data_IF_375323882702
#
_entry.id   IF_375323882702
#
_cell.length_a   1.000
_cell.length_b   1.000
_cell.length_c   1.000
_cell.angle_alpha   90.00
_cell.angle_beta   90.00
_cell.angle_gamma   90.00
#
_symmetry.space_group_name_H-M   'P 1'
#
loop_
_entity.id
_entity.type
_entity.pdbx_description
1 polymer ?
#
# COMPACT_ATOMS: atom_id res chain seq x y z
N UNK A 1 -7.39 -16.94 -4.74
CA UNK A 1 -6.97 -16.09 -4.77
C UNK A 1 -6.79 -15.11 -3.68
N UNK A 2 -5.39 -14.97 -3.86
CA UNK A 2 -5.05 -14.30 -2.42
C UNK A 2 -5.14 -12.82 -2.25
N UNK A 3 -5.87 -12.69 -1.29
CA UNK A 3 -6.37 -11.24 -0.62
C UNK A 3 -5.29 -10.65 -0.90
N UNK A 4 -4.59 -9.88 -1.66
CA UNK A 4 -3.07 -9.22 -1.25
C UNK A 4 -3.01 -7.69 -0.69
N UNK A 5 -3.58 -7.53 0.20
CA UNK A 5 -3.70 -6.81 1.19
C UNK A 5 -2.29 -6.41 2.12
N UNK A 6 -1.36 -5.66 1.86
CA UNK A 6 -0.20 -5.67 2.48
C UNK A 6 -0.74 -4.18 3.76
N UNK A 7 -0.70 -4.71 4.83
CA UNK A 7 -0.67 -3.70 6.32
C UNK A 7 0.03 -2.30 6.07
N UNK A 8 0.17 -1.39 6.61
CA UNK A 8 0.53 -0.23 6.67
C UNK A 8 2.05 -0.43 7.13
N UNK A 9 2.55 -1.31 8.05
CA UNK A 9 4.16 -1.43 8.32
C UNK A 9 4.33 -2.50 7.61
N UNK A 10 4.10 -3.22 7.29
CA UNK A 10 4.22 -4.33 5.66
C UNK A 10 4.72 -3.21 4.38
N UNK A 11 3.72 -2.64 4.15
CA UNK A 11 3.98 -1.66 2.84
C UNK A 11 5.40 -0.52 2.97
N UNK A 12 5.47 -0.44 4.58
CA UNK A 12 6.74 0.60 5.01
C UNK A 12 7.76 -0.29 4.87
N UNK A 13 7.79 -1.70 5.31
CA UNK A 13 9.20 -2.71 4.92
C UNK A 13 9.35 -2.84 3.42
N UNK A 14 8.05 -2.81 2.71
CA UNK A 14 8.31 -3.30 0.85
C UNK A 14 9.36 -1.76 0.54
N UNK A 15 8.40 -0.60 1.02
CA UNK A 15 9.13 0.43 0.54
C UNK A 15 10.66 0.75 0.81
N UNK A 16 11.22 0.28 2.10
CA UNK A 16 12.52 0.03 2.27
C UNK A 16 13.61 -0.58 1.91
N UNK A 17 13.14 -1.84 1.16
CA UNK A 17 13.20 -2.97 0.72
C UNK A 17 13.54 -2.43 -0.60
N UNK A 18 12.63 -1.96 -1.31
CA UNK A 18 12.52 -1.12 -2.88
C UNK A 18 13.33 0.04 -2.71
N UNK A 19 14.01 0.78 -2.14
CA UNK A 19 15.14 1.90 -2.24
C UNK A 19 15.98 1.34 -1.66
N UNK A 20 16.56 0.27 -1.15
CA UNK A 20 17.90 0.18 -0.16
C UNK A 20 18.95 0.02 -1.87
N UNK A 21 19.48 0.91 -1.83
CA UNK A 21 21.13 0.83 -2.86
C UNK A 21 21.98 -0.30 -2.58
N UNK A 22 21.89 -1.26 -3.20
CA UNK A 22 22.61 -2.40 -3.30
C UNK A 22 24.56 -2.24 -2.81
N UNK A 23 25.00 -2.25 -2.31
CA UNK A 23 26.63 -2.12 -2.50
C UNK A 23 26.82 -3.95 -2.92
N UNK A 24 27.24 -3.50 -4.32
CA UNK A 24 27.81 -4.74 -5.27
C UNK A 24 26.73 -6.02 -5.55
N UNK A 25 27.31 -6.84 -6.30
CA UNK A 25 26.42 -7.70 -7.11
C UNK A 25 25.95 -9.15 -6.47
N UNK A 26 26.28 -9.34 -5.15
CA UNK A 26 25.71 -10.43 -4.59
C UNK A 26 25.40 -10.12 -2.58
N UNK A 27 24.10 -9.38 -2.75
CA UNK A 27 23.75 -8.83 -1.69
C UNK A 27 23.04 -9.79 -0.78
N UNK A 28 23.66 -10.46 0.46
CA UNK A 28 23.25 -11.06 1.57
C UNK A 28 21.99 -10.43 2.16
N UNK A 29 20.88 -11.22 1.97
CA UNK A 29 19.40 -10.44 3.18
C UNK A 29 20.06 -9.83 4.16
N UNK A 30 21.10 -10.42 4.94
CA UNK A 30 21.01 -10.01 6.10
C UNK A 30 21.36 -8.40 6.35
N UNK A 31 22.13 -8.03 5.56
CA UNK A 31 22.63 -6.45 5.66
C UNK A 31 21.13 -5.70 4.99
N UNK A 32 20.80 -6.09 4.44
CA UNK A 32 19.10 -5.53 4.55
C UNK A 32 18.78 -5.71 5.46
N UNK A 33 18.10 -6.93 5.85
CA UNK A 33 17.39 -7.11 7.03
C UNK A 33 18.00 -6.05 8.64
N UNK A 34 19.14 -5.85 8.82
CA UNK A 34 19.64 -5.21 9.76
C UNK A 34 19.69 -3.68 9.48
N UNK A 35 19.25 -3.30 8.31
CA UNK A 35 18.99 -2.29 7.74
C UNK A 35 17.35 -1.96 8.09
N UNK A 36 16.85 -2.88 7.94
CA UNK A 36 15.32 -2.79 8.17
C UNK A 36 15.05 -2.39 9.55
N UNK A 37 16.00 -3.08 10.28
CA UNK A 37 15.90 -3.21 11.77
C UNK A 37 16.27 -2.05 12.28
N UNK A 38 17.43 -1.55 12.07
CA UNK A 38 17.88 -0.17 11.94
C UNK A 38 17.09 1.08 12.16
N UNK A 39 16.40 0.91 11.20
CA UNK A 39 15.20 2.23 10.36
C UNK A 39 14.48 1.99 11.03
N UNK A 40 13.09 0.77 11.48
CA UNK A 40 12.17 0.70 12.53
C UNK A 40 12.13 0.29 13.80
N UNK A 41 13.66 0.24 14.08
CA UNK A 41 13.39 -0.46 15.60
C UNK A 41 14.36 0.48 16.46
N UNK A 42 14.21 1.32 16.95
CA UNK A 42 15.38 2.11 17.44
C UNK A 42 15.54 1.56 19.40
N UNK A 43 17.07 1.54 20.03
CA UNK A 43 17.31 1.23 21.38
C UNK A 43 16.34 -0.14 21.57
N UNK A 44 16.26 -1.04 20.60
CA UNK A 44 16.31 -2.77 20.90
C UNK A 44 17.18 -3.66 20.20
N UNK A 45 17.67 -4.33 21.32
CA UNK A 45 18.12 -5.99 20.80
C UNK A 45 17.22 -6.67 20.72
N UNK A 46 17.49 -7.48 19.18
CA UNK A 46 16.40 -8.66 18.52
C UNK A 46 17.85 -9.76 18.49
N UNK A 47 17.12 -11.02 18.80
CA UNK A 47 17.89 -12.05 18.43
C UNK A 47 17.21 -13.44 18.45
N UNK A 48 17.14 -13.98 17.11
CA UNK A 48 16.61 -14.86 16.73
C UNK A 48 17.02 -16.44 16.55
N UNK A 49 16.12 -17.18 17.35
CA UNK A 49 17.02 -18.64 17.45
C UNK A 49 15.98 -19.67 16.50
N UNK A 50 16.17 -20.76 16.11
CA UNK A 50 15.18 -21.65 16.04
C UNK A 50 13.67 -21.82 16.27
N UNK A 51 13.75 -21.48 17.67
CA UNK A 51 12.30 -21.56 18.86
C UNK A 51 12.07 -20.62 19.04
N UNK A 52 12.55 -19.27 19.15
CA UNK A 52 12.29 -18.18 19.75
C UNK A 52 13.04 -16.61 19.05
N UNK A 53 12.10 -15.58 19.26
CA UNK A 53 12.62 -14.18 18.98
C UNK A 53 12.93 -13.67 20.39
N UNK A 54 14.10 -13.12 20.47
CA UNK A 54 13.73 -12.46 22.09
C UNK A 54 14.18 -10.70 21.72
N UNK A 55 13.46 -10.27 22.43
CA UNK A 55 13.94 -8.99 22.14
C UNK A 55 13.80 -8.60 23.52
N UNK A 56 15.38 -7.53 23.99
CA UNK A 56 15.88 -7.22 24.55
C UNK A 56 15.26 -5.62 24.79
N UNK A 57 14.78 -4.90 25.62
CA UNK A 57 14.67 -3.38 25.97
C UNK A 57 15.79 -2.92 26.64
N UNK A 58 16.44 -1.50 26.23
CA UNK A 58 17.19 -1.14 26.87
C UNK A 58 17.32 -0.23 27.74
N UNK A 59 16.11 0.27 27.51
CA UNK A 59 15.74 1.45 28.71
C UNK A 59 14.14 1.40 29.14
N UNK A 60 13.61 1.59 30.22
CA UNK A 60 12.58 1.84 30.92
C UNK A 60 11.27 1.76 29.50
N UNK A 61 10.54 0.75 29.30
CA UNK A 61 9.54 1.01 28.01
C UNK A 61 8.55 0.75 28.88
N UNK A 62 7.51 1.51 28.74
CA UNK A 62 5.59 0.87 28.45
C UNK A 62 4.79 -0.30 28.18
N UNK A 63 4.55 -0.80 29.09
CA UNK A 63 3.77 -2.17 28.48
C UNK A 63 3.26 -2.41 27.04
N UNK A 64 2.27 -0.89 26.70
CA UNK A 64 1.77 -0.65 25.22
C UNK A 64 2.90 -0.90 24.09
N UNK A 65 3.73 0.25 24.68
CA UNK A 65 4.83 0.32 23.51
C UNK A 65 6.20 -1.34 23.03
N UNK A 66 5.72 -2.34 24.11
CA UNK A 66 6.49 -3.22 24.03
C UNK A 66 5.52 -4.17 23.69
N UNK A 67 4.32 -4.32 23.73
CA UNK A 67 3.29 -5.35 23.04
C UNK A 67 3.67 -5.11 21.32
N UNK A 68 2.84 -4.00 20.88
CA UNK A 68 3.62 -3.19 19.68
C UNK A 68 4.81 -3.45 18.91
N UNK A 69 5.61 -3.41 19.52
CA UNK A 69 7.00 -3.48 19.16
C UNK A 69 7.02 -5.30 18.96
N UNK A 70 6.97 -6.19 19.56
CA UNK A 70 6.51 -7.21 19.39
C UNK A 70 5.33 -7.93 18.32
N UNK A 71 4.40 -7.25 18.05
CA UNK A 71 3.51 -7.01 16.92
C UNK A 71 4.11 -6.95 15.50
N UNK A 72 4.97 -5.82 15.81
CA UNK A 72 5.63 -5.19 14.05
C UNK A 72 6.63 -6.67 14.06
N UNK A 73 7.48 -7.18 15.13
CA UNK A 73 8.43 -7.95 14.40
C UNK A 73 8.01 -9.31 14.20
N UNK A 74 6.67 -9.75 14.91
CA UNK A 74 6.11 -11.37 14.27
C UNK A 74 5.32 -10.46 12.82
N UNK A 75 4.62 -9.45 12.45
CA UNK A 75 4.50 -9.09 11.55
C UNK A 75 5.54 -8.85 10.12
N UNK A 76 6.69 -8.49 10.55
CA UNK A 76 8.35 -8.45 9.70
C UNK A 76 8.47 -9.62 9.63
N UNK A 77 8.26 -10.78 10.03
CA UNK A 77 8.54 -12.19 10.17
C UNK A 77 7.97 -12.97 8.94
N UNK A 78 6.17 -12.60 9.57
CA UNK A 78 5.28 -13.11 8.47
C UNK A 78 5.57 -12.52 6.75
N UNK A 79 5.64 -10.79 6.99
CA UNK A 79 6.07 -10.55 5.44
C UNK A 79 7.47 -11.51 4.79
N UNK A 80 8.28 -11.76 5.58
CA UNK A 80 9.37 -12.40 4.93
C UNK A 80 9.41 -13.77 4.44
N UNK A 81 8.04 -14.66 4.55
CA UNK A 81 7.19 -15.81 4.31
C UNK A 81 6.34 -15.51 2.97
N UNK A 82 5.68 -14.31 3.47
CA UNK A 82 5.18 -13.93 2.33
C UNK A 82 5.86 -13.42 1.11
N UNK A 83 6.92 -12.74 1.24
CA UNK A 83 7.70 -12.64 -0.05
C UNK A 83 8.54 -13.72 -0.33
N UNK A 84 8.71 -15.40 0.51
CA UNK A 84 9.76 -16.15 -0.02
C UNK A 84 8.41 -17.12 -1.03
N UNK A 85 7.12 -16.98 -0.13
CA UNK A 85 6.04 -17.87 -1.23
C UNK A 85 5.48 -17.31 -2.23
N UNK A 86 5.23 -16.29 -2.67
CA UNK A 86 4.64 -15.07 -3.31
C UNK A 86 5.37 -14.53 -4.43
N UNK A 87 6.49 -14.25 -4.39
CA UNK A 87 7.23 -13.39 -4.74
C UNK A 87 8.96 -13.92 -5.36
N UNK A 88 8.91 -15.52 -5.07
CA UNK A 88 10.48 -15.64 -4.93
C UNK A 88 11.42 -14.85 -4.53
N UNK A 89 11.28 -14.21 -3.46
CA UNK A 89 12.22 -13.08 -3.39
C UNK A 89 13.53 -13.66 -3.13
N UNK A 90 13.73 -14.62 -2.23
CA UNK A 90 15.22 -15.62 -1.76
C UNK A 90 15.32 -16.71 -2.31
N UNK A 91 16.77 -16.82 -2.60
CA UNK A 91 17.56 -17.89 -3.76
C UNK A 91 18.62 -18.16 -2.31
N UNK A 92 18.92 -19.62 -2.63
CA UNK A 92 20.69 -20.10 -2.15
C UNK A 92 20.00 -19.83 -1.12
N UNK A 93 19.12 -20.64 -0.33
CA UNK A 93 18.86 -20.60 1.32
C UNK A 93 19.49 -22.03 1.62
N UNK A 94 20.63 -21.30 2.78
CA UNK A 94 21.70 -22.25 3.49
C UNK A 94 20.53 -22.93 5.03
N UNK A 95 20.69 -24.10 5.12
CA UNK A 95 20.37 -25.39 5.28
C UNK A 95 20.46 -25.09 7.04
N UNK A 96 21.85 -24.67 7.38
CA UNK A 96 22.33 -24.79 9.11
C UNK A 96 22.68 -23.38 9.54
N UNK A 97 21.44 -22.43 9.70
CA UNK A 97 21.72 -20.93 10.18
C UNK A 97 21.89 -21.70 12.18
N UNK A 98 22.73 -20.97 13.10
CA UNK A 98 22.65 -21.35 14.73
C UNK A 98 21.75 -19.70 14.95
N UNK A 99 22.29 -18.66 14.66
CA UNK A 99 21.57 -17.89 15.48
C UNK A 99 21.53 -16.09 14.56
N UNK A 100 21.00 -15.40 15.14
CA UNK A 100 20.89 -14.13 14.34
C UNK A 100 20.48 -13.03 15.29
N UNK A 101 21.63 -12.18 15.85
CA UNK A 101 21.90 -11.21 16.55
C UNK A 101 22.09 -10.12 16.40
N UNK A 102 21.23 -9.01 16.36
CA UNK A 102 21.19 -7.66 16.32
C UNK A 102 21.04 -6.32 17.25
N UNK A 103 21.93 -5.52 17.46
CA UNK A 103 21.90 -5.05 18.52
C UNK A 103 22.18 -5.76 20.32
N UNK A 104 22.31 -7.03 20.14
CA UNK A 104 22.06 -7.57 21.39
C UNK A 104 23.04 -8.02 22.20
N UNK A 105 22.76 -7.05 22.95
CA UNK A 105 24.34 -6.92 24.23
C UNK A 105 23.04 -7.44 25.88
N UNK A 106 23.55 -8.59 26.63
CA UNK A 106 23.31 -8.88 27.05
C UNK A 106 23.60 -8.13 28.69
N UNK A 107 24.08 -7.39 29.05
CA UNK A 107 24.85 -7.00 30.50
C UNK A 107 24.22 -5.61 30.70
N UNK A 108 23.18 -5.19 29.60
CA UNK A 108 22.21 -4.03 29.60
C UNK A 108 21.10 -3.98 29.54
N UNK A 109 20.29 -5.65 29.23
CA UNK A 109 18.75 -5.52 29.25
C UNK A 109 18.23 -4.74 30.05
N UNK A 110 17.47 -3.79 29.96
CA UNK A 110 16.26 -4.33 31.40
C UNK A 110 15.29 -5.07 31.31
N UNK A 111 14.21 -4.99 30.69
CA UNK A 111 13.53 -6.20 30.00
C UNK A 111 13.82 -7.09 28.92
N UNK A 112 13.63 -8.24 29.07
CA UNK A 112 13.45 -9.40 27.78
C UNK A 112 12.08 -9.48 27.54
N UNK A 113 11.40 -9.88 25.74
CA UNK A 113 10.38 -10.43 25.77
C UNK A 113 10.48 -11.37 24.63
N UNK A 114 9.66 -12.14 24.61
CA UNK A 114 9.87 -13.57 23.61
C UNK A 114 8.63 -13.50 22.91
N UNK A 115 8.43 -13.72 21.27
CA UNK A 115 7.85 -14.55 20.58
C UNK A 115 8.22 -16.09 20.31
N UNK A 116 7.48 -16.75 20.63
CA UNK A 116 7.73 -18.19 20.27
C UNK A 116 7.60 -18.90 18.91
N UNK A 117 8.84 -18.80 18.02
CA UNK A 117 8.14 -19.40 16.86
C UNK A 117 7.60 -20.81 16.81
N UNK A 118 6.72 -20.68 15.39
CA UNK A 118 5.72 -22.10 14.96
C UNK A 118 6.79 -22.79 13.93
N UNK A 119 6.40 -23.74 13.52
CA UNK A 119 7.43 -24.92 12.61
C UNK A 119 7.23 -24.51 11.20
N UNK A 120 6.15 -23.71 10.83
CA UNK A 120 6.14 -22.71 9.80
C UNK A 120 7.05 -21.75 9.92
N UNK A 121 7.25 -20.89 10.52
CA UNK A 121 8.00 -19.55 10.60
C UNK A 121 9.11 -19.76 11.13
N UNK A 122 9.92 -21.19 11.64
CA UNK A 122 11.06 -21.55 11.79
C UNK A 122 11.98 -20.93 11.04
N UNK A 123 11.79 -21.03 9.91
CA UNK A 123 12.84 -21.11 8.42
C UNK A 123 13.42 -19.98 8.18
N UNK A 124 12.63 -18.71 9.13
CA UNK A 124 12.72 -17.34 9.16
C UNK A 124 14.33 -16.99 8.82
N UNK A 125 14.98 -17.80 10.14
CA UNK A 125 16.41 -17.83 10.31
C UNK A 125 17.47 -18.28 9.28
N UNK A 126 17.27 -19.15 7.97
CA UNK A 126 17.58 -18.88 6.88
C UNK A 126 17.19 -18.48 6.13
N UNK A 127 15.71 -17.95 6.12
CA UNK A 127 16.12 -16.44 5.09
C UNK A 127 16.44 -15.31 4.87
N UNK A 128 16.66 -14.91 6.58
CA UNK A 128 17.76 -13.98 6.99
C UNK A 128 19.19 -13.88 6.07
N UNK A 129 19.55 -14.83 6.16
CA UNK A 129 21.32 -15.33 5.30
C UNK A 129 20.84 -15.80 4.00
N UNK A 130 19.80 -16.08 3.89
CA UNK A 130 19.74 -16.34 2.10
C UNK A 130 20.03 -15.07 1.22
N UNK A 131 20.34 -15.40 0.06
CA UNK A 131 20.78 -14.46 -1.03
C UNK A 131 19.20 -13.69 -1.38
N UNK A 132 19.45 -12.61 -1.75
CA UNK A 132 17.65 -11.75 -2.33
C UNK A 132 17.86 -11.31 -3.43
N UNK A 133 16.27 -11.56 -4.42
CA UNK A 133 16.67 -10.36 -5.35
C UNK A 133 15.29 -9.68 -5.54
N UNK A 134 15.33 -8.51 -6.07
CA UNK A 134 14.21 -8.10 -6.29
C UNK A 134 12.98 -8.19 -7.34
N UNK A 135 12.03 -8.73 -7.38
CA UNK A 135 11.48 -9.55 -8.87
C UNK A 135 10.61 -7.90 -8.87
N UNK A 136 10.72 -8.37 -10.21
CA UNK A 136 9.23 -7.08 -11.49
C UNK A 136 7.94 -6.75 -10.44
N UNK A 137 7.48 -8.13 -10.18
CA UNK A 137 5.75 -7.97 -9.86
C UNK A 137 6.18 -6.99 -8.04
N UNK A 138 7.25 -7.65 -7.72
CA UNK A 138 7.92 -6.83 -6.17
C UNK A 138 7.57 -5.21 -6.58
N UNK A 139 8.28 -5.04 -7.59
CA UNK A 139 8.41 -3.44 -7.77
C UNK A 139 7.15 -2.55 -8.39
N UNK A 140 6.35 -3.57 -9.43
CA UNK A 140 4.85 -3.15 -9.32
C UNK A 140 4.05 -2.77 -8.47
N UNK A 141 4.06 -3.65 -7.26
CA UNK A 141 3.20 -3.21 -6.09
C UNK A 141 3.40 -1.52 -5.60
N UNK A 142 5.00 -1.20 -5.76
CA UNK A 142 4.88 0.12 -5.31
C UNK A 142 4.26 0.95 -6.49
N UNK A 143 4.78 0.97 -7.63
CA UNK A 143 4.06 1.85 -8.77
C UNK A 143 2.55 1.49 -8.37
N UNK A 144 2.17 0.46 -8.22
CA UNK A 144 0.58 0.43 -7.88
C UNK A 144 -0.63 1.17 -6.25
N UNK A 145 0.24 1.51 -5.80
CA UNK A 145 0.76 2.32 -4.64
C UNK A 145 -0.20 0.87 -3.58
N UNK A 146 0.62 -0.24 -3.48
CA UNK A 146 -0.41 -1.44 -3.35
C UNK A 146 -1.82 -1.68 -3.35
N UNK A 147 -2.67 -1.35 -3.98
CA UNK A 147 -3.93 -1.44 -4.88
C UNK A 147 -3.84 -2.56 -5.76
N UNK A 148 -4.97 -3.33 -5.45
CA UNK A 148 -5.08 -4.47 -6.94
C UNK A 148 -5.29 -3.71 -7.92
N UNK A 149 -4.74 -4.55 -9.04
CA UNK A 149 -5.66 -4.02 -10.40
C UNK A 149 -6.81 -4.22 -10.28
N UNK A 150 -7.67 -4.42 -10.19
CA UNK A 150 -9.55 -4.86 -9.40
C UNK A 150 -9.93 -3.55 -9.06
N UNK A 151 -9.10 -2.88 -7.46
CA UNK A 151 -9.46 -1.37 -7.20
C UNK A 151 -8.75 -0.51 -7.97
N UNK A 152 -7.79 -0.47 -8.40
CA UNK A 152 -7.75 0.37 -9.76
C UNK A 152 -8.64 0.62 -10.70
N UNK A 153 -8.99 -0.44 -11.36
CA UNK A 153 -9.97 -0.61 -12.44
C UNK A 153 -10.88 0.04 -11.53
N UNK A 154 -11.47 -0.13 -10.62
CA UNK A 154 -12.84 0.32 -9.79
C UNK A 154 -12.50 1.76 -9.78
N UNK A 155 -11.83 1.94 -9.06
CA UNK A 155 -11.82 3.79 -9.21
C UNK A 155 -12.09 4.34 -10.07
N UNK A 156 -11.52 3.92 -11.63
CA UNK A 156 -11.38 4.41 -12.95
C UNK A 156 -12.77 4.56 -13.48
N UNK A 157 -13.10 2.91 -13.10
CA UNK A 157 -14.88 2.83 -13.59
C UNK A 157 -15.73 3.76 -12.80
N UNK A 158 -15.50 4.08 -11.45
CA UNK A 158 -16.15 4.96 -10.57
C UNK A 158 -15.63 6.55 -10.96
N UNK A 159 -15.10 7.16 -11.67
CA UNK A 159 -14.46 8.25 -12.29
C UNK A 159 -15.01 8.52 -13.65
N UNK A 160 -15.26 7.09 -14.38
CA UNK A 160 -15.80 7.19 -15.51
C UNK A 160 -17.05 7.71 -15.42
N UNK A 161 -17.70 6.43 -14.37
CA UNK A 161 -19.27 7.13 -14.26
C UNK A 161 -19.72 8.42 -13.70
N UNK A 162 -18.88 8.71 -12.80
CA UNK A 162 -19.22 10.35 -12.58
C UNK A 162 -19.19 11.23 -13.73
N UNK A 163 -18.02 11.51 -14.22
CA UNK A 163 -17.67 12.16 -15.37
C UNK A 163 -19.00 12.37 -16.71
N UNK A 164 -19.60 10.70 -16.29
CA UNK A 164 -20.86 10.40 -17.66
C UNK A 164 -22.06 10.61 -17.46
N UNK A 165 -22.41 11.14 -16.19
CA UNK A 165 -23.05 11.40 -14.92
C UNK A 165 -23.41 12.91 -15.19
N UNK A 166 -22.28 13.89 -15.18
CA UNK A 166 -22.02 15.13 -15.34
C UNK A 166 -22.48 15.92 -16.34
N UNK A 167 -21.53 14.91 -17.65
CA UNK A 167 -22.00 15.22 -19.07
C UNK A 167 -23.42 15.07 -19.34
N UNK A 168 -24.35 14.03 -18.93
CA UNK A 168 -25.78 14.16 -19.00
C UNK A 168 -26.64 14.72 -18.67
N UNK A 169 -25.64 15.27 -17.32
CA UNK A 169 -26.97 16.21 -16.95
C UNK A 169 -26.46 17.61 -17.75
N UNK A 170 -25.60 17.83 -18.26
CA UNK A 170 -25.31 19.15 -18.69
C UNK A 170 -26.23 19.04 -19.96
N UNK A 171 -26.20 17.79 -20.80
CA UNK A 171 -26.45 17.71 -22.15
C UNK A 171 -28.42 18.05 -21.92
N UNK A 172 -29.04 17.60 -20.62
CA UNK A 172 -30.53 17.71 -20.65
C UNK A 172 -30.10 19.13 -20.38
N UNK A 173 -29.72 20.38 -19.34
CA UNK A 173 -29.92 20.90 -19.50
C UNK A 173 -29.57 22.44 -20.88
N UNK A 174 -29.01 21.35 -21.45
CA UNK A 174 -29.13 22.16 -22.61
C UNK A 174 -30.16 22.16 -23.77
N UNK A 175 -30.54 20.69 -23.46
CA UNK A 175 -31.96 20.32 -24.13
C UNK A 175 -33.27 21.18 -24.06
N UNK A 176 -33.30 21.61 -22.28
CA UNK A 176 -34.62 22.24 -21.64
C UNK A 176 -34.15 23.87 -22.25
N UNK A 177 -32.77 24.24 -21.96
CA UNK A 177 -32.40 25.96 -22.86
C UNK A 177 -32.85 26.06 -24.09
N UNK A 178 -33.00 24.85 -25.15
CA UNK A 178 -32.89 25.05 -26.11
C UNK A 178 -34.56 25.02 -26.44
N UNK A 179 -35.28 24.55 -25.72
CA UNK A 179 -36.70 24.19 -25.83
C UNK A 179 -37.26 25.19 -25.21
N UNK A 180 -37.00 26.08 -24.20
CA UNK A 180 -37.16 27.58 -23.43
C UNK A 180 -37.03 28.62 -24.81
N UNK A 181 -35.53 28.75 -25.39
CA UNK A 181 -35.49 29.57 -26.70
C UNK A 181 -36.24 29.50 -27.39
N UNK A 182 -36.37 28.41 -27.85
CA UNK A 182 -37.97 28.17 -29.22
C UNK A 182 -38.96 29.14 -28.88
N UNK A 183 -39.30 28.06 -27.78
CA UNK A 183 -40.72 28.71 -27.00
C UNK A 183 -40.80 30.34 -27.18
N UNK A 184 -39.91 31.11 -26.64
CA UNK A 184 -39.84 32.60 -26.16
C UNK A 184 -40.14 33.08 -28.12
N UNK A 185 -39.58 32.52 -28.92
CA UNK A 185 -39.58 33.28 -30.33
C UNK A 185 -41.15 33.19 -30.88
N UNK A 186 -41.76 32.60 -30.54
CA UNK A 186 -42.98 32.33 -30.88
C UNK A 186 -44.50 33.40 -30.47
N UNK A 187 -43.88 34.13 -29.16
CA UNK A 187 -44.92 35.39 -28.54
C UNK A 187 -45.06 36.83 -29.64
N UNK A 188 -45.18 36.84 -30.81
CA UNK A 188 -45.20 37.63 -31.35
C UNK A 188 -46.69 38.50 -30.52
N UNK A 189 -46.38 39.49 -30.17
CA UNK A 189 -47.25 40.24 -30.00
C UNK A 189 -49.03 40.70 -30.58
N UNK A 190 -50.15 39.69 -30.66
CA UNK A 190 -50.82 39.83 -30.94
C UNK A 190 -51.96 41.20 -31.30
N UNK A 191 -50.87 42.43 -30.62
CA UNK A 191 -50.90 43.72 -31.32
C UNK A 191 -50.28 44.68 -32.48
N UNK A 192 -48.85 43.79 -32.41
CA UNK A 192 -48.41 43.65 -33.63
C UNK A 192 -49.35 43.36 -34.88
N UNK A 193 -49.79 42.15 -35.09
CA UNK A 193 -50.47 41.96 -36.11
C UNK A 193 -51.75 42.32 -36.67
N UNK A 194 -52.63 43.36 -35.47
CA UNK A 194 -53.75 44.13 -35.73
C UNK A 194 -53.34 45.33 -36.56
N UNK A 195 -52.50 45.78 -36.20
CA UNK A 195 -51.91 46.97 -36.94
C UNK A 195 -51.44 46.53 -38.60
N UNK A 196 -51.34 45.81 -39.12
CA UNK A 196 -50.63 45.40 -40.21
C UNK A 196 -51.81 44.72 -41.23
N UNK A 197 -52.70 44.27 -40.32
CA UNK A 197 -54.12 44.06 -40.94
C UNK A 197 -54.86 44.97 -41.23
N UNK A 198 -54.68 46.09 -40.56
CA UNK A 198 -55.78 47.45 -40.93
C UNK A 198 -55.29 48.07 -41.88
N UNK A 199 -53.53 47.84 -42.42
CA UNK A 199 -53.30 48.37 -43.32
C UNK A 199 -53.64 48.01 -44.60
N UNK A 200 -53.77 46.66 -44.63
CA UNK A 200 -54.30 45.51 -45.62
C UNK A 200 -55.20 46.11 -46.44
N UNK A 201 -56.85 46.69 -44.82
CA UNK A 201 -57.71 46.75 -45.38
C UNK A 201 -58.13 48.26 -46.08
N UNK A 202 -57.08 49.15 -45.99
CA UNK A 202 -57.50 50.64 -46.98
C UNK A 202 -56.58 50.40 -48.04
N UNK A 203 -56.83 49.08 -48.72
CA UNK A 203 -55.53 49.77 -49.88
C UNK A 203 -56.76 49.19 -50.72
#
# INVERSE_FOLDING_TARGET
MINNTFSKFERNVISIILTYKRKGIESSFKELFEHILNTLFKNIGIQITKESVIISFYEQTQTEYMIRTKEKIYELILLLDKLKMEYNFFYNIPKEVSCFAHCFYNDRVYVNTRIKLEEETSNILNLIFSNYFITSDLRDLKNTKFKSIERKNLEWTKWALIIGTIFSILSFCLEIYQVISVNEVKILNPKEIKKDVNIFLLK
#
